data_IF_596188732577
#
_entry.id   IF_596188732577
#
_cell.length_a   1.000
_cell.length_b   1.000
_cell.length_c   1.000
_cell.angle_alpha   90.00
_cell.angle_beta   90.00
_cell.angle_gamma   90.00
#
_symmetry.space_group_name_H-M   'P 1'
#
loop_
_entity.id
_entity.type
_entity.pdbx_description
1 polymer ?
#
# COMPACT_ATOMS: atom_id res chain seq x y z
N UNK A 1 3.33 42.09 17.96
CA UNK A 1 2.05 42.34 16.82
C UNK A 1 2.58 42.38 15.64
N UNK A 2 3.19 40.80 15.24
CA UNK A 2 3.53 40.55 13.98
C UNK A 2 2.98 39.10 13.52
N UNK A 3 1.99 39.21 13.06
CA UNK A 3 1.33 37.78 12.54
C UNK A 3 2.04 37.52 11.24
N UNK A 4 2.91 36.88 11.14
CA UNK A 4 3.37 36.21 10.11
C UNK A 4 2.41 34.99 9.77
N UNK A 5 1.94 35.24 8.72
CA UNK A 5 0.84 35.01 7.68
C UNK A 5 1.23 32.83 7.68
N UNK A 6 0.37 32.01 7.84
CA UNK A 6 0.56 30.52 7.70
C UNK A 6 0.02 30.67 6.08
N UNK A 7 0.42 31.52 4.90
CA UNK A 7 -0.54 31.25 3.91
C UNK A 7 1.41 31.19 3.40
N UNK A 8 2.50 31.77 3.12
CA UNK A 8 3.62 31.49 3.20
C UNK A 8 4.32 29.99 3.47
N UNK A 9 4.10 29.22 4.55
CA UNK A 9 4.33 28.01 4.98
C UNK A 9 3.74 27.04 4.04
N UNK A 10 2.28 27.30 3.78
CA UNK A 10 1.59 26.79 3.01
C UNK A 10 2.15 26.85 1.57
N UNK A 11 2.42 27.89 1.24
CA UNK A 11 2.59 27.47 -0.44
C UNK A 11 3.89 27.29 -0.96
N UNK A 12 4.84 26.99 0.46
CA UNK A 12 6.16 26.27 0.17
C UNK A 12 5.79 24.58 0.28
N UNK A 13 5.21 24.09 0.91
CA UNK A 13 3.91 23.04 1.12
C UNK A 13 3.07 22.14 0.37
N UNK A 14 2.48 23.78 -0.66
CA UNK A 14 2.10 23.61 -1.62
C UNK A 14 2.92 23.32 -3.22
N UNK A 15 3.86 23.32 -2.66
CA UNK A 15 5.19 23.51 -4.22
C UNK A 15 6.06 22.48 -4.64
N UNK A 16 5.71 21.64 -3.65
CA UNK A 16 6.52 20.15 -4.25
C UNK A 16 5.40 19.63 -4.85
N UNK A 17 5.89 19.90 -6.60
CA UNK A 17 5.24 19.38 -7.53
C UNK A 17 5.12 17.96 -7.32
N UNK A 18 3.09 17.97 -7.29
CA UNK A 18 2.56 16.82 -7.90
C UNK A 18 3.32 15.71 -9.21
N UNK A 19 4.96 15.91 -8.85
CA UNK A 19 5.90 15.05 -9.88
C UNK A 19 6.60 13.97 -9.66
N UNK A 20 5.20 12.92 -9.43
CA UNK A 20 5.04 11.42 -8.72
C UNK A 20 3.87 10.59 -8.81
N UNK A 21 2.96 11.83 -8.62
CA UNK A 21 1.24 10.66 -9.47
C UNK A 21 2.15 10.93 -10.77
N UNK A 22 2.25 9.15 -11.38
CA UNK A 22 1.20 8.68 -12.67
C UNK A 22 0.29 9.82 -12.96
N UNK A 23 -0.01 10.95 -13.66
CA UNK A 23 -0.86 11.80 -13.58
C UNK A 23 -1.76 10.88 -13.51
N UNK A 24 -3.01 11.13 -12.44
CA UNK A 24 -4.03 10.52 -12.98
C UNK A 24 -5.22 10.61 -14.41
N UNK A 25 -4.97 9.15 -15.10
CA UNK A 25 -5.39 9.19 -16.39
C UNK A 25 -6.25 9.87 -16.45
N UNK A 26 -6.28 10.71 -17.79
CA UNK A 26 -6.85 12.29 -17.72
C UNK A 26 -8.65 12.08 -17.87
N UNK A 27 -8.83 10.66 -18.17
CA UNK A 27 -11.09 10.36 -17.50
C UNK A 27 -11.24 10.39 -16.36
N UNK A 28 -10.02 10.19 -15.36
CA UNK A 28 -10.24 9.82 -14.04
C UNK A 28 -10.86 11.39 -13.30
N UNK A 29 -10.26 12.09 -13.34
CA UNK A 29 -10.78 13.08 -12.55
C UNK A 29 -12.42 13.89 -13.34
N UNK A 30 -12.46 13.50 -14.89
CA UNK A 30 -14.06 13.76 -15.21
C UNK A 30 -14.83 12.88 -14.99
N UNK A 31 -14.57 11.02 -14.90
CA UNK A 31 -15.63 10.26 -14.29
C UNK A 31 -16.14 10.75 -12.82
N UNK A 32 -15.03 11.18 -12.40
CA UNK A 32 -15.27 11.53 -10.64
C UNK A 32 -16.40 13.00 -10.76
N UNK A 33 -16.15 13.98 -11.47
CA UNK A 33 -16.84 15.05 -11.71
C UNK A 33 -18.37 14.56 -12.52
N UNK A 34 -18.89 13.74 -13.07
CA UNK A 34 -19.49 13.67 -13.58
C UNK A 34 -20.47 12.86 -12.90
N UNK A 35 -20.01 11.32 -11.88
CA UNK A 35 -20.60 10.64 -11.05
C UNK A 35 -20.86 11.80 -9.91
N UNK A 36 -20.18 12.84 -9.29
CA UNK A 36 -20.25 13.70 -8.05
C UNK A 36 -21.60 14.59 -8.92
N UNK A 37 -21.56 15.31 -9.83
CA UNK A 37 -22.74 15.89 -10.61
C UNK A 37 -24.10 14.89 -10.89
N UNK A 38 -23.83 13.72 -11.22
CA UNK A 38 -25.10 13.04 -10.80
C UNK A 38 -25.76 13.02 -9.70
N UNK A 39 -25.16 12.57 -8.36
CA UNK A 39 -25.55 12.83 -7.45
C UNK A 39 -26.20 13.46 -7.07
N UNK A 40 -25.35 14.88 -6.88
CA UNK A 40 -26.08 16.31 -6.43
C UNK A 40 -27.53 16.27 -7.00
N UNK A 41 -27.54 16.50 -8.80
CA UNK A 41 -28.62 16.70 -9.28
C UNK A 41 -30.01 15.72 -8.83
N UNK A 42 -29.78 14.49 -8.92
CA UNK A 42 -30.49 13.86 -8.54
C UNK A 42 -31.15 14.46 -7.10
N UNK A 43 -30.36 13.97 -6.11
CA UNK A 43 -30.61 14.48 -4.58
C UNK A 43 -31.21 16.25 -4.93
N UNK A 44 -31.05 17.32 -5.49
CA UNK A 44 -31.51 18.90 -5.74
C UNK A 44 -33.02 18.16 -6.16
N UNK A 45 -32.77 17.50 -7.40
CA UNK A 45 -34.25 17.73 -7.65
C UNK A 45 -35.18 16.67 -7.07
N UNK A 46 -34.94 15.73 -6.17
CA UNK A 46 -35.84 15.40 -5.29
C UNK A 46 -36.48 15.92 -4.29
N UNK A 47 -35.00 16.26 -3.73
CA UNK A 47 -35.13 17.55 -2.29
C UNK A 47 -36.06 19.09 -2.65
N UNK A 48 -36.11 19.50 -3.79
CA UNK A 48 -36.75 20.87 -4.68
C UNK A 48 -37.68 20.44 -5.28
N UNK A 49 -39.39 20.46 -5.12
CA UNK A 49 -40.68 19.92 -5.25
C UNK A 49 -40.28 21.24 -7.02
N UNK A 50 -40.16 20.53 -8.17
CA UNK A 50 -39.65 21.78 -9.22
C UNK A 50 -41.46 21.62 -10.05
N UNK A 51 -42.17 22.08 -9.88
CA UNK A 51 -43.59 22.49 -10.42
C UNK A 51 -43.37 22.60 -11.76
N UNK A 52 -42.55 23.64 -12.32
CA UNK A 52 -42.64 23.83 -13.67
C UNK A 52 -42.29 22.58 -14.42
N UNK A 53 -42.96 22.12 -15.80
CA UNK A 53 -42.71 20.89 -16.55
C UNK A 53 -41.52 21.63 -17.16
N UNK A 54 -40.81 22.45 -17.92
CA UNK A 54 -39.92 22.63 -18.80
C UNK A 54 -38.26 23.10 -18.17
N UNK A 55 -38.79 23.11 -16.74
CA UNK A 55 -37.91 23.10 -15.49
C UNK A 55 -37.58 21.81 -14.96
N UNK A 56 -38.19 21.28 -15.08
CA UNK A 56 -38.08 19.18 -15.02
C UNK A 56 -37.04 18.77 -15.63
N UNK A 57 -37.60 18.97 -17.22
CA UNK A 57 -37.12 18.73 -18.31
C UNK A 57 -36.14 19.18 -18.48
N UNK A 58 -35.20 20.33 -18.40
CA UNK A 58 -34.11 20.96 -18.40
C UNK A 58 -33.28 20.42 -17.74
N UNK A 59 -33.66 20.15 -16.11
CA UNK A 59 -32.73 19.29 -14.95
C UNK A 59 -32.77 18.06 -15.77
N UNK A 60 -33.80 16.97 -16.03
CA UNK A 60 -33.53 16.07 -16.46
C UNK A 60 -32.57 15.70 -17.13
N UNK A 61 -32.46 16.35 -18.38
CA UNK A 61 -31.39 16.36 -19.38
C UNK A 61 -30.05 16.93 -19.18
N UNK A 62 -29.94 17.76 -18.32
CA UNK A 62 -28.49 18.23 -17.71
C UNK A 62 -28.34 16.57 -16.41
N UNK A 63 -28.67 16.10 -15.96
CA UNK A 63 -28.48 15.19 -15.18
C UNK A 63 -28.25 13.79 -16.59
N UNK A 64 -29.22 13.38 -17.22
CA UNK A 64 -28.60 12.25 -18.33
C UNK A 64 -27.62 12.44 -18.86
N UNK A 65 -27.35 14.14 -19.12
CA UNK A 65 -25.54 14.35 -19.69
C UNK A 65 -24.22 14.14 -18.93
N UNK A 66 -24.85 14.31 -17.05
CA UNK A 66 -23.83 13.78 -16.69
C UNK A 66 -24.06 11.95 -16.34
N UNK A 67 -24.66 11.54 -16.74
CA UNK A 67 -24.51 9.89 -16.61
C UNK A 67 -24.15 9.36 -17.98
N UNK A 68 -24.92 9.81 -19.40
CA UNK A 68 -23.56 9.58 -20.43
C UNK A 68 -22.64 9.77 -20.80
N UNK A 69 -21.29 11.01 -20.07
CA UNK A 69 -20.15 11.17 -19.49
C UNK A 69 -19.95 9.90 -18.84
N UNK A 70 -20.25 10.08 -17.64
CA UNK A 70 -20.05 8.11 -16.76
C UNK A 70 -19.94 7.22 -17.05
N UNK A 71 -21.22 6.92 -18.11
CA UNK A 71 -20.88 5.60 -19.16
C UNK A 71 -19.92 5.52 -19.83
N UNK A 72 -19.14 6.63 -20.71
CA UNK A 72 -18.89 6.57 -21.38
C UNK A 72 -17.24 6.21 -20.85
N UNK A 73 -17.15 6.80 -19.66
CA UNK A 73 -15.68 6.09 -19.06
C UNK A 73 -15.27 5.12 -18.59
N UNK A 74 -16.64 4.80 -17.64
CA UNK A 74 -16.22 3.39 -16.87
C UNK A 74 -16.23 2.65 -17.39
N UNK A 75 -16.17 2.19 -18.98
CA UNK A 75 -15.84 0.73 -19.72
C UNK A 75 -14.30 0.76 -19.57
N UNK A 76 -13.31 1.77 -19.74
CA UNK A 76 -12.30 2.04 -19.75
C UNK A 76 -11.41 1.95 -18.23
N UNK A 77 -12.04 2.12 -17.25
CA UNK A 77 -12.12 2.52 -16.05
C UNK A 77 -11.91 0.52 -15.43
N UNK A 78 -13.17 -0.12 -15.66
CA UNK A 78 -13.01 -1.18 -15.72
C UNK A 78 -11.89 -2.03 -15.83
N UNK A 79 -11.15 -1.66 -17.35
CA UNK A 79 -10.32 -2.45 -17.86
C UNK A 79 -9.10 -1.87 -16.82
N UNK A 80 -8.79 -0.83 -16.48
CA UNK A 80 -7.76 -0.09 -15.66
C UNK A 80 -7.54 -1.40 -14.13
N UNK A 81 -8.93 -1.29 -13.35
CA UNK A 81 -8.82 -2.29 -12.61
C UNK A 81 -8.51 -3.35 -12.51
N UNK A 82 -8.95 -4.08 -13.57
CA UNK A 82 -9.03 -5.44 -13.77
C UNK A 82 -7.28 -5.55 -14.05
N UNK A 83 -6.45 -4.67 -14.44
CA UNK A 83 -5.15 -4.60 -14.29
C UNK A 83 -4.13 -4.11 -13.14
N UNK A 84 -4.85 -4.25 -12.28
CA UNK A 84 -4.70 -3.24 -10.44
C UNK A 84 -4.03 -1.71 -10.97
N UNK A 85 -4.49 -1.10 -11.86
CA UNK A 85 -4.53 0.40 -11.80
C UNK A 85 -6.03 0.92 -11.07
N UNK A 86 -5.46 2.43 -11.02
CA UNK A 86 -6.78 3.40 -10.84
C UNK A 86 -7.76 2.78 -9.79
N UNK A 87 -7.18 1.82 -9.03
CA UNK A 87 -7.93 1.36 -7.25
C UNK A 87 -8.31 2.50 -6.73
N UNK A 88 -8.08 3.85 -6.98
CA UNK A 88 -8.69 5.14 -5.97
C UNK A 88 -10.12 5.40 -6.11
N UNK A 89 -10.17 4.98 -7.86
CA UNK A 89 -11.47 5.92 -8.47
C UNK A 89 -12.72 4.86 -8.02
N UNK A 90 -12.75 3.92 -7.17
CA UNK A 90 -13.29 3.34 -6.87
C UNK A 90 -14.51 3.25 -5.72
N UNK A 91 -13.98 4.18 -4.45
CA UNK A 91 -14.52 5.56 -3.54
C UNK A 91 -15.52 6.14 -4.43
N UNK A 92 -15.18 5.96 -5.91
CA UNK A 92 -16.06 7.54 -6.68
C UNK A 92 -17.26 6.75 -7.34
N UNK A 93 -17.26 5.21 -7.37
CA UNK A 93 -18.56 4.20 -7.57
C UNK A 93 -18.62 3.27 -6.51
N UNK A 94 -18.42 3.31 -5.37
CA UNK A 94 -18.26 2.83 -4.48
C UNK A 94 -19.62 3.21 -3.71
N UNK A 95 -19.54 4.44 -3.57
CA UNK A 95 -20.83 5.30 -3.02
C UNK A 95 -21.83 5.25 -3.51
N UNK A 96 -22.09 5.15 -4.95
CA UNK A 96 -23.25 5.16 -6.16
C UNK A 96 -24.18 3.98 -5.78
N UNK A 97 -23.43 2.74 -6.03
CA UNK A 97 -23.99 1.67 -5.75
C UNK A 97 -24.82 1.07 -4.15
N UNK A 98 -24.49 1.80 -2.94
CA UNK A 98 -24.25 1.89 -1.73
C UNK A 98 -25.49 2.79 -1.52
N UNK A 99 -25.68 3.84 -2.05
CA UNK A 99 -26.65 4.82 -1.79
C UNK A 99 -27.76 4.11 -2.42
N UNK A 100 -28.69 3.50 -1.37
CA UNK A 100 -30.27 2.83 -2.05
C UNK A 100 -30.78 4.11 -2.34
N UNK A 101 -30.53 5.70 -1.74
CA UNK A 101 -31.41 6.63 -1.82
C UNK A 101 -30.67 6.87 -3.12
N UNK A 102 -30.07 7.00 -3.75
CA UNK A 102 -29.40 7.45 -5.47
C UNK A 102 -30.27 6.79 -6.35
N UNK A 103 -30.52 5.77 -6.15
CA UNK A 103 -31.03 5.10 -7.21
C UNK A 103 -32.50 5.33 -7.37
N UNK A 104 -33.10 5.60 -5.68
CA UNK A 104 -34.51 5.68 -5.53
C UNK A 104 -34.85 7.25 -6.00
N UNK A 105 -34.17 8.09 -6.40
CA UNK A 105 -33.67 9.44 -6.80
C UNK A 105 -33.90 9.63 -8.41
N UNK A 106 -33.31 8.38 -9.01
CA UNK A 106 -32.70 8.14 -10.03
C UNK A 106 -34.38 7.74 -10.61
N UNK A 107 -35.11 6.78 -9.97
CA UNK A 107 -36.19 6.30 -10.44
C UNK A 107 -37.18 6.79 -10.54
N UNK A 108 -37.14 8.16 -9.51
CA UNK A 108 -38.36 8.80 -9.85
C UNK A 108 -38.31 10.36 -10.71
N UNK A 109 -36.84 10.64 -10.70
CA UNK A 109 -36.45 11.70 -12.24
C UNK A 109 -36.94 10.79 -13.36
N UNK A 110 -36.77 9.22 -13.61
CA UNK A 110 -37.07 8.58 -14.61
C UNK A 110 -38.65 8.78 -14.84
N UNK A 111 -39.42 8.43 -13.78
CA UNK A 111 -41.02 8.72 -13.74
C UNK A 111 -41.75 9.93 -14.15
N UNK A 112 -41.03 10.89 -13.76
CA UNK A 112 -41.26 12.21 -14.05
C UNK A 112 -41.21 12.58 -15.47
N UNK A 113 -39.95 11.85 -16.08
CA UNK A 113 -40.25 12.22 -17.75
C UNK A 113 -40.92 11.17 -18.45
N UNK A 114 -41.62 10.39 -18.17
CA UNK A 114 -42.60 9.44 -18.57
C UNK A 114 -43.56 10.25 -19.58
N UNK A 115 -42.87 9.60 -21.20
CA UNK A 115 -43.54 11.02 -22.16
C UNK A 115 -42.90 12.28 -22.76
N UNK A 116 -41.51 12.54 -22.40
CA UNK A 116 -40.70 13.24 -23.03
C UNK A 116 -40.06 12.54 -24.13
N UNK A 117 -39.56 13.04 -25.02
CA UNK A 117 -38.85 12.69 -26.16
C UNK A 117 -37.54 11.99 -25.98
N UNK A 118 -36.70 11.89 -24.42
CA UNK A 118 -35.68 11.70 -24.34
C UNK A 118 -35.77 10.60 -23.05
N UNK A 119 -36.58 9.99 -22.75
CA UNK A 119 -36.92 9.57 -21.76
C UNK A 119 -36.75 7.87 -21.62
N UNK A 120 -36.29 7.57 -23.03
CA UNK A 120 -35.56 5.93 -23.50
C UNK A 120 -34.49 6.14 -23.32
N UNK A 121 -33.78 7.39 -23.81
CA UNK A 121 -32.21 7.59 -23.48
C UNK A 121 -32.07 7.56 -21.96
N UNK A 122 -32.74 8.18 -21.06
CA UNK A 122 -32.56 8.50 -19.94
C UNK A 122 -32.27 6.93 -19.27
N UNK A 123 -33.94 6.32 -19.30
CA UNK A 123 -33.80 5.03 -19.03
C UNK A 123 -32.69 4.20 -19.27
N UNK A 124 -31.98 4.05 -20.21
CA UNK A 124 -31.08 3.40 -21.12
C UNK A 124 -29.86 3.68 -20.49
N UNK A 125 -29.11 5.31 -19.95
CA UNK A 125 -28.25 5.13 -19.34
C UNK A 125 -27.88 5.20 -17.77
N UNK A 126 -29.40 5.48 -17.49
CA UNK A 126 -29.43 4.68 -15.99
C UNK A 126 -29.23 3.06 -15.90
N UNK A 127 -29.92 2.36 -16.61
CA UNK A 127 -29.22 0.70 -16.48
C UNK A 127 -27.86 0.89 -17.14
N UNK A 128 -27.55 1.10 -17.91
CA UNK A 128 -26.05 1.23 -18.02
C UNK A 128 -24.95 1.41 -17.30
N UNK A 129 -25.40 2.60 -16.07
CA UNK A 129 -24.92 2.55 -14.97
C UNK A 129 -24.28 2.06 -14.44
N UNK A 130 -25.82 1.22 -13.87
CA UNK A 130 -26.20 0.68 -12.82
C UNK A 130 -25.39 -1.03 -13.13
N UNK A 131 -25.37 -1.18 -14.56
CA UNK A 131 -24.65 -2.50 -14.75
C UNK A 131 -23.24 -2.29 -14.70
N UNK A 132 -22.65 -1.21 -15.29
CA UNK A 132 -21.14 -0.69 -15.53
C UNK A 132 -20.68 -0.95 -14.03
N UNK A 133 -21.38 -0.03 -13.31
CA UNK A 133 -20.94 0.18 -11.50
C UNK A 133 -21.09 -1.08 -11.05
N UNK A 134 -21.94 -2.15 -11.08
CA UNK A 134 -22.05 -3.80 -10.87
C UNK A 134 -20.31 -4.37 -11.61
N UNK A 135 -19.88 -4.07 -12.66
CA UNK A 135 -19.03 -5.16 -13.13
C UNK A 135 -17.86 -4.38 -12.61
N UNK A 136 -17.52 -2.96 -11.93
CA UNK A 136 -16.56 -2.38 -11.92
C UNK A 136 -16.01 -3.36 -10.15
N UNK A 137 -17.12 -3.25 -9.49
CA UNK A 137 -17.33 -3.70 -8.09
C UNK A 137 -16.64 -5.27 -7.98
N UNK A 138 -17.18 -6.01 -9.28
CA UNK A 138 -16.61 -7.18 -9.62
C UNK A 138 -15.70 -7.48 -10.22
N UNK A 139 -14.78 -6.57 -10.70
CA UNK A 139 -13.59 -6.50 -11.12
C UNK A 139 -12.57 -6.24 -9.58
N UNK A 140 -13.57 -5.65 -8.72
CA UNK A 140 -12.22 -5.20 -7.63
C UNK A 140 -11.89 -6.42 -6.50
N UNK A 141 -13.51 -7.13 -6.82
CA UNK A 141 -14.04 -8.32 -6.03
C UNK A 141 -12.91 -9.56 -6.26
N UNK A 142 -12.21 -9.60 -7.50
CA UNK A 142 -11.01 -10.61 -7.98
C UNK A 142 -9.56 -9.96 -8.04
N UNK A 143 -9.50 -8.43 -7.67
CA UNK A 143 -8.17 -8.18 -7.08
C UNK A 143 -7.62 -8.73 -5.90
N UNK A 144 -6.40 -9.21 -6.11
CA UNK A 144 -5.81 -9.98 -5.28
C UNK A 144 -5.81 -8.78 -3.61
N UNK A 145 -5.58 -9.51 -2.42
CA UNK A 145 -5.24 -9.00 -1.63
C UNK A 145 -4.41 -8.01 -1.31
N UNK A 146 -3.36 -8.07 -2.07
CA UNK A 146 -1.86 -7.52 -1.65
C UNK A 146 -1.87 -6.12 -2.78
N UNK A 147 -2.61 -6.28 -3.85
CA UNK A 147 -3.39 -4.80 -4.92
C UNK A 147 -3.48 -3.83 -3.33
N UNK A 148 -4.47 -3.71 -2.81
CA UNK A 148 -4.70 -2.92 -1.62
C UNK A 148 -3.58 -2.42 -0.52
N UNK A 149 -2.51 -3.07 -0.25
CA UNK A 149 -1.44 -2.82 -0.01
C UNK A 149 -0.33 -2.17 -0.66
N UNK A 150 -0.08 -2.40 -2.22
CA UNK A 150 0.72 -1.69 -3.12
C UNK A 150 -0.16 -0.15 -3.35
N UNK A 151 -1.48 -0.24 -3.43
CA UNK A 151 -1.95 1.02 -3.33
C UNK A 151 -2.28 1.99 -2.03
N UNK A 152 -2.11 1.72 -0.94
CA UNK A 152 -2.11 2.20 0.60
C UNK A 152 -0.24 2.63 0.18
N UNK A 153 0.47 1.87 0.30
CA UNK A 153 1.86 2.29 -0.47
C UNK A 153 2.32 3.41 -1.17
N UNK A 154 1.71 2.92 -2.22
CA UNK A 154 2.02 4.46 -3.20
C UNK A 154 1.44 5.34 -2.56
N UNK A 155 0.09 5.60 -2.39
CA UNK A 155 -0.62 6.51 -1.79
C UNK A 155 0.56 7.21 -0.61
N UNK A 156 1.02 6.42 0.58
CA UNK A 156 1.76 6.89 1.46
C UNK A 156 3.27 7.94 1.24
N UNK A 157 3.90 7.68 -0.10
CA UNK A 157 4.76 8.29 -0.56
C UNK A 157 4.26 9.73 -0.95
N UNK A 158 3.50 10.07 -1.58
CA UNK A 158 3.10 11.35 -1.55
C UNK A 158 3.19 12.56 -0.43
N UNK A 159 3.05 11.96 0.77
CA UNK A 159 3.20 12.55 2.06
C UNK A 159 5.16 12.66 2.56
N UNK A 160 5.73 13.51 2.92
CA UNK A 160 6.63 13.96 3.45
C UNK A 160 6.99 13.52 5.05
N UNK A 161 8.01 12.45 5.28
CA UNK A 161 8.41 12.37 6.83
C UNK A 161 9.00 12.99 7.48
N UNK A 162 9.75 13.95 6.99
CA UNK A 162 10.88 14.91 7.26
C UNK A 162 10.37 15.32 9.27
N UNK A 163 9.26 16.30 8.84
CA UNK A 163 8.61 16.16 10.01
C UNK A 163 8.77 16.13 11.14
N UNK A 164 8.19 14.66 10.68
CA UNK A 164 7.67 13.58 11.51
C UNK A 164 9.09 12.68 11.80
N UNK A 165 9.91 12.38 11.11
CA UNK A 165 11.46 12.24 12.01
C UNK A 165 11.77 13.26 13.10
N UNK A 166 11.82 14.73 12.57
CA UNK A 166 12.49 15.73 13.49
C UNK A 166 11.76 15.43 14.53
N UNK A 167 10.59 15.53 14.45
CA UNK A 167 9.27 15.71 15.79
C UNK A 167 10.01 14.17 17.13
N UNK A 168 9.90 13.08 16.30
CA UNK A 168 10.43 12.23 17.11
C UNK A 168 11.78 11.69 17.21
N UNK A 169 12.70 12.47 16.50
CA UNK A 169 14.22 12.30 17.37
C UNK A 169 14.14 13.97 18.34
N UNK A 170 13.49 14.77 18.37
CA UNK A 170 13.38 15.55 19.26
C UNK A 170 12.99 15.17 20.41
N UNK A 171 11.94 14.17 20.56
CA UNK A 171 11.13 13.47 21.12
C UNK A 171 12.19 12.43 22.16
N UNK A 172 13.11 11.80 21.44
CA UNK A 172 14.10 10.71 22.08
C UNK A 172 15.25 11.80 22.86
N UNK A 173 15.63 13.34 22.45
CA UNK A 173 16.66 13.82 22.71
C UNK A 173 15.69 14.36 24.21
N UNK A 174 14.55 14.16 24.15
CA UNK A 174 13.83 14.98 25.88
C UNK A 174 13.93 14.31 26.77
N UNK A 175 13.75 12.31 26.26
CA UNK A 175 13.86 11.42 26.90
C UNK A 175 15.04 10.51 26.67
N UNK A 176 15.42 11.27 27.59
CA UNK A 176 17.05 10.93 27.99
C UNK A 176 17.66 9.30 28.04
N UNK A 177 16.31 8.53 28.77
CA UNK A 177 16.32 6.92 28.55
C UNK A 177 15.29 6.92 28.24
N UNK A 178 15.35 6.22 26.78
CA UNK A 178 14.01 5.60 26.01
C UNK A 178 14.27 4.21 26.76
N UNK A 179 12.91 3.47 27.01
CA UNK A 179 13.03 2.26 27.41
C UNK A 179 11.73 1.57 26.26
N UNK A 180 11.62 0.58 26.97
CA UNK A 180 10.40 -0.51 25.71
C UNK A 180 8.95 0.67 26.24
N UNK A 181 8.67 0.46 27.76
CA UNK A 181 7.74 0.80 27.85
C UNK A 181 6.93 2.03 27.66
N UNK A 182 8.11 3.06 28.08
CA UNK A 182 7.85 4.45 27.19
C UNK A 182 7.63 4.19 25.48
N UNK A 183 7.95 3.56 24.66
CA UNK A 183 7.63 4.08 23.42
C UNK A 183 6.44 3.03 23.47
N UNK A 184 6.00 1.98 24.36
CA UNK A 184 4.77 1.44 24.30
C UNK A 184 3.57 2.47 24.41
N UNK A 185 3.73 3.70 25.70
CA UNK A 185 3.14 4.69 25.77
C UNK A 185 3.15 5.82 24.29
N UNK A 186 3.97 5.94 23.61
CA UNK A 186 4.42 6.53 22.31
C UNK A 186 2.77 6.05 21.76
N UNK A 187 3.71 5.11 21.46
CA UNK A 187 2.43 3.72 20.36
C UNK A 187 1.54 4.27 20.63
N UNK A 188 0.51 3.76 22.11
CA UNK A 188 -0.69 4.07 22.22
C UNK A 188 -1.03 5.24 22.12
N UNK A 189 -0.28 6.16 22.75
CA UNK A 189 -0.49 7.85 22.04
C UNK A 189 -0.71 8.52 20.72
N UNK A 190 0.09 8.29 19.89
CA UNK A 190 -0.09 8.33 18.58
C UNK A 190 -1.12 7.64 17.96
N UNK A 191 -1.62 6.52 18.38
CA UNK A 191 -2.54 5.78 17.92
C UNK A 191 -4.11 6.48 18.29
N UNK A 192 -4.28 6.76 19.64
CA UNK A 192 -5.36 7.63 20.00
C UNK A 192 -5.72 8.76 19.27
N UNK A 193 -4.38 9.90 19.05
CA UNK A 193 -4.22 10.81 18.39
C UNK A 193 -4.90 11.04 17.13
N UNK A 194 -4.38 9.51 16.50
CA UNK A 194 -4.79 9.62 15.48
C UNK A 194 -6.59 9.12 14.93
N UNK A 195 -6.70 8.85 15.91
CA UNK A 195 -8.31 7.91 15.79
C UNK A 195 -9.40 9.13 16.43
N UNK A 196 -8.71 10.41 16.96
CA UNK A 196 -9.52 11.10 17.17
C UNK A 196 -9.69 12.45 16.24
N UNK A 197 -9.03 12.05 15.33
CA UNK A 197 -9.26 12.37 14.07
C UNK A 197 -9.87 12.08 12.85
N UNK A 198 -10.75 11.05 13.49
CA UNK A 198 -11.76 10.25 12.25
C UNK A 198 -11.33 9.75 11.30
N UNK A 199 -10.44 8.93 11.56
CA UNK A 199 -9.85 8.14 10.46
C UNK A 199 -10.16 7.05 10.28
N UNK A 200 -11.31 6.59 11.39
CA UNK A 200 -12.42 5.51 10.94
C UNK A 200 -13.70 5.75 10.84
N UNK A 201 -13.88 6.72 10.75
CA UNK A 201 -15.09 7.38 10.60
C UNK A 201 -16.31 6.40 9.46
N UNK A 202 -15.61 6.10 8.29
CA UNK A 202 -16.04 5.10 7.33
C UNK A 202 -15.85 3.40 7.42
N UNK A 203 -15.25 3.32 8.68
CA UNK A 203 -15.24 1.50 9.53
C UNK A 203 -16.81 1.22 9.57
N UNK A 204 -17.14 0.04 9.31
CA UNK A 204 -18.34 -0.59 9.94
C UNK A 204 -19.00 -0.35 11.60
N UNK A 205 -19.83 0.06 11.56
CA UNK A 205 -20.31 0.16 13.39
C UNK A 205 -19.79 -1.31 13.38
N UNK A 206 -19.07 -1.50 15.06
CA UNK A 206 -18.70 -2.41 15.83
C UNK A 206 -19.90 -2.90 16.26
N UNK A 207 -19.80 -4.57 16.52
CA UNK A 207 -20.45 -4.81 17.25
C UNK A 207 -20.59 -4.77 19.12
N UNK A 208 -21.75 -5.13 20.22
CA UNK A 208 -21.57 -4.96 21.24
C UNK A 208 -20.08 -5.72 21.72
N UNK A 209 -19.84 -6.89 20.98
CA UNK A 209 -19.15 -7.98 21.53
C UNK A 209 -17.71 -7.20 21.10
N UNK A 210 -17.46 -6.68 20.40
CA UNK A 210 -16.54 -5.97 19.36
C UNK A 210 -16.00 -5.07 20.45
N UNK A 211 -17.28 -4.19 20.93
CA UNK A 211 -16.87 -2.95 22.31
C UNK A 211 -16.43 -3.80 22.94
N UNK A 212 -17.06 -4.78 23.85
CA UNK A 212 -17.12 -4.94 25.18
C UNK A 212 -15.21 -5.33 25.24
N UNK A 213 -14.53 -5.88 24.23
CA UNK A 213 -12.97 -6.52 24.22
C UNK A 213 -12.07 -5.60 23.94
N UNK A 214 -12.53 -3.78 23.73
CA UNK A 214 -11.32 -2.75 24.02
C UNK A 214 -11.64 -2.64 25.53
N UNK A 215 -10.19 -2.88 26.01
CA UNK A 215 -9.54 -2.84 27.61
C UNK A 215 -9.36 -1.43 27.66
N UNK A 216 -10.45 -0.39 27.76
CA UNK A 216 -9.97 1.11 27.86
C UNK A 216 -9.07 1.62 29.27
N UNK A 217 -9.66 0.70 30.02
CA UNK A 217 -9.20 0.80 31.25
C UNK A 217 -7.53 0.54 31.46
N UNK A 218 -7.11 -0.07 30.71
CA UNK A 218 -5.71 -0.48 30.11
C UNK A 218 -5.16 0.61 29.52
N UNK A 219 -5.84 1.25 28.05
CA UNK A 219 -5.71 2.03 27.60
C UNK A 219 -4.96 3.45 28.10
N UNK A 220 -6.23 3.70 29.23
CA UNK A 220 -6.10 4.82 29.85
C UNK A 220 -4.67 5.24 30.64
N UNK A 221 -4.13 4.00 31.31
CA UNK A 221 -3.18 3.78 31.58
C UNK A 221 -1.50 4.38 31.32
N UNK A 222 -2.32 4.25 29.27
CA UNK A 222 -0.94 4.56 28.53
C UNK A 222 -1.29 6.21 27.97
N UNK A 223 -1.94 6.73 28.52
CA UNK A 223 -2.74 7.79 27.82
C UNK A 223 -2.26 9.60 29.05
N UNK A 224 -2.34 10.64 28.18
CA UNK A 224 -2.35 11.71 29.34
C UNK A 224 -3.34 11.48 30.42
N UNK A 225 -2.92 12.34 31.13
CA UNK A 225 -4.37 12.24 32.49
C UNK A 225 -5.28 12.75 32.19
N UNK A 226 -5.47 13.73 31.30
CA UNK A 226 -6.66 14.44 30.77
C UNK A 226 -6.85 14.30 29.31
N UNK A 227 -6.47 13.07 28.54
CA UNK A 227 -7.49 12.59 27.63
C UNK A 227 -8.64 12.24 28.00
N UNK A 228 -9.28 12.90 26.77
CA UNK A 228 -10.86 11.95 26.83
C UNK A 228 -11.53 11.26 26.37
N UNK A 229 -12.05 10.04 27.11
CA UNK A 229 -11.94 8.76 26.09
C UNK A 229 -13.90 9.04 26.29
N UNK A 230 -14.29 10.12 24.83
CA UNK A 230 -15.32 9.61 24.75
C UNK A 230 -16.11 8.40 24.22
N UNK A 231 -17.26 8.21 24.29
CA UNK A 231 -18.35 7.09 23.44
C UNK A 231 -17.05 6.77 22.02
N UNK A 232 -17.35 7.86 21.15
CA UNK A 232 -16.88 8.00 20.22
C UNK A 232 -15.53 7.33 19.67
N UNK A 233 -14.74 7.87 20.66
CA UNK A 233 -13.60 7.33 21.13
C UNK A 233 -13.63 5.58 21.28
N UNK A 234 -14.30 5.14 22.05
CA UNK A 234 -14.13 3.62 22.32
C UNK A 234 -14.62 2.94 20.78
N UNK A 235 -15.90 3.39 20.47
CA UNK A 235 -15.71 2.82 18.69
C UNK A 235 -14.96 3.14 17.92
N UNK A 236 -14.01 4.17 18.10
CA UNK A 236 -12.82 4.46 16.85
C UNK A 236 -12.24 2.95 17.03
N UNK A 237 -11.46 2.96 18.44
CA UNK A 237 -10.66 1.69 19.40
C UNK A 237 -11.56 0.64 18.94
N UNK A 238 -12.41 -0.01 19.06
CA UNK A 238 -13.19 -1.27 18.42
C UNK A 238 -13.04 -1.20 17.26
N UNK A 239 -13.34 -0.32 15.97
CA UNK A 239 -13.37 -0.52 14.50
C UNK A 239 -11.82 -0.55 14.11
N UNK A 240 -10.85 -0.08 14.71
CA UNK A 240 -9.28 -0.02 14.89
C UNK A 240 -8.97 -1.42 14.89
N UNK A 241 -9.48 -1.84 15.52
CA UNK A 241 -8.44 -3.39 16.23
C UNK A 241 -8.89 -4.48 15.10
N UNK A 242 -9.88 -3.70 14.30
CA UNK A 242 -10.42 -5.16 12.84
C UNK A 242 -9.02 -4.74 11.72
N UNK A 243 -8.58 -4.16 12.09
CA UNK A 243 -7.04 -3.59 10.87
C UNK A 243 -5.74 -3.77 11.63
N UNK A 244 -5.41 -4.16 12.75
CA UNK A 244 -4.66 -4.44 13.20
C UNK A 244 -4.56 -6.17 14.25
N UNK A 245 -3.24 -6.35 14.50
CA UNK A 245 -2.80 -7.24 15.26
C UNK A 245 -1.58 -6.91 16.17
N UNK A 246 -1.43 -8.36 17.31
CA UNK A 246 -0.31 -7.57 18.19
C UNK A 246 0.71 -8.57 18.33
N UNK A 247 1.92 -8.22 17.68
CA UNK A 247 3.12 -9.14 18.13
C UNK A 247 3.62 -9.13 19.52
N UNK A 248 3.89 -9.47 20.15
CA UNK A 248 4.42 -9.26 21.86
C UNK A 248 3.52 -7.51 22.25
N UNK A 249 4.62 -7.03 21.75
CA UNK A 249 4.63 -5.62 22.33
C UNK A 249 4.24 -4.44 21.26
N UNK A 250 4.39 -4.97 19.84
CA UNK A 250 4.51 -4.85 18.75
C UNK A 250 3.05 -4.27 18.37
N UNK A 251 2.33 -3.28 17.81
CA UNK A 251 1.27 -3.02 16.85
C UNK A 251 1.66 -2.77 15.82
N UNK A 252 0.81 -3.97 14.95
CA UNK A 252 0.93 -3.90 13.51
C UNK A 252 -0.29 -3.80 12.83
N UNK A 253 -0.49 -3.46 11.83
CA UNK A 253 -1.32 -2.83 10.42
C UNK A 253 -1.21 -4.06 9.33
N UNK A 254 -2.41 -4.11 9.59
CA UNK A 254 -2.89 -5.19 8.29
C UNK A 254 -3.07 -4.46 6.95
N UNK A 255 -2.19 -4.16 6.30
CA UNK A 255 -2.24 -3.56 4.96
C UNK A 255 -3.04 -3.83 4.35
N UNK A 256 -3.34 -5.64 3.85
CA UNK A 256 -4.20 -5.23 2.90
C UNK A 256 -5.82 -5.50 3.57
N UNK A 257 -6.16 -5.57 4.63
CA UNK A 257 -7.26 -4.95 5.15
C UNK A 257 -8.04 -3.24 5.19
N UNK A 258 -6.42 -2.82 5.74
CA UNK A 258 -6.39 -1.59 5.92
C UNK A 258 -6.56 -0.84 4.33
N UNK A 259 -5.41 -1.16 4.09
CA UNK A 259 -5.41 -0.86 2.09
C UNK A 259 -6.70 -0.57 1.39
N UNK A 260 -7.45 -1.84 2.42
CA UNK A 260 -8.44 -1.94 1.27
C UNK A 260 -9.76 -0.77 1.71
N UNK A 261 -9.69 -0.70 3.12
CA UNK A 261 -10.29 0.21 4.13
C UNK A 261 -10.17 1.47 3.44
N UNK A 262 -8.91 2.06 3.20
CA UNK A 262 -8.35 3.64 2.82
C UNK A 262 -8.62 3.76 1.53
N UNK A 263 -8.71 2.52 0.20
CA UNK A 263 -9.30 2.64 -0.64
C UNK A 263 -10.65 3.15 -1.19
N UNK A 264 -11.58 2.57 -0.39
CA UNK A 264 -12.90 2.05 -0.66
C UNK A 264 -13.40 4.10 -0.06
N UNK A 265 -12.57 4.79 0.60
CA UNK A 265 -13.03 5.29 1.16
C UNK A 265 -12.07 6.91 0.98
N UNK A 266 -11.08 6.54 -0.44
CA UNK A 266 -9.79 7.32 -0.76
C UNK A 266 -10.35 8.73 -0.72
N UNK A 267 -11.34 9.27 -1.61
CA UNK A 267 -12.04 10.41 -1.73
C UNK A 267 -12.98 11.22 -0.70
N UNK A 268 -13.64 9.85 0.29
CA UNK A 268 -14.35 10.48 1.59
C UNK A 268 -13.60 10.91 2.19
N UNK A 269 -12.62 10.77 2.45
CA UNK A 269 -11.50 11.14 3.62
C UNK A 269 -11.59 12.88 3.19
N UNK A 270 -11.34 13.64 4.32
CA UNK A 270 -10.37 15.25 4.18
C UNK A 270 -9.04 14.73 4.34
N UNK A 271 -8.55 15.59 3.76
CA UNK A 271 -6.89 16.11 3.71
C UNK A 271 -6.49 15.82 4.96
N UNK A 272 -7.04 16.39 6.10
CA UNK A 272 -6.67 16.09 7.46
C UNK A 272 -6.90 14.75 8.05
N UNK A 273 -7.57 14.00 7.54
CA UNK A 273 -7.81 12.81 7.49
C UNK A 273 -6.89 11.54 7.04
N UNK A 274 -6.57 11.86 5.88
CA UNK A 274 -5.45 11.44 4.86
C UNK A 274 -3.89 11.92 5.56
N UNK A 275 -3.68 12.72 6.12
CA UNK A 275 -2.45 12.90 6.40
C UNK A 275 -2.37 12.26 8.04
N UNK A 276 -3.16 12.16 8.69
CA UNK A 276 -3.78 11.42 9.83
C UNK A 276 -3.11 9.93 9.24
N UNK A 277 -3.73 9.37 8.50
CA UNK A 277 -3.45 8.20 8.56
C UNK A 277 -2.23 7.84 8.18
N UNK A 278 -1.21 8.43 7.13
CA UNK A 278 -0.36 8.17 6.57
C UNK A 278 0.88 8.73 7.80
N UNK A 279 0.82 9.62 8.53
CA UNK A 279 1.38 10.02 9.59
C UNK A 279 1.74 9.10 11.05
N UNK A 280 0.56 8.41 10.75
CA UNK A 280 0.47 7.60 11.76
C UNK A 280 1.09 6.49 11.44
N UNK A 281 1.61 5.72 10.54
CA UNK A 281 2.27 4.74 10.20
C UNK A 281 3.14 5.24 10.17
N UNK A 282 3.81 6.33 9.81
CA UNK A 282 5.30 7.10 9.60
C UNK A 282 5.41 7.13 11.29
N UNK A 283 4.89 7.25 12.08
CA UNK A 283 5.55 7.05 13.55
C UNK A 283 5.68 6.22 13.99
N UNK A 284 4.69 4.89 13.70
CA UNK A 284 4.67 3.83 14.39
C UNK A 284 6.47 3.50 13.66
N UNK A 285 6.39 3.21 12.15
CA UNK A 285 7.53 2.75 12.11
C UNK A 285 8.81 3.17 12.87
N UNK A 286 8.82 4.54 13.09
CA UNK A 286 9.96 5.69 13.87
C UNK A 286 9.73 4.67 15.45
N UNK A 287 8.86 4.58 15.90
CA UNK A 287 8.88 4.19 16.86
C UNK A 287 9.42 2.09 17.20
N UNK A 288 8.80 1.40 15.97
CA UNK A 288 8.82 -0.33 15.87
C UNK A 288 10.65 0.02 15.94
N UNK A 289 11.37 0.88 14.49
CA UNK A 289 12.23 0.88 14.54
C UNK A 289 13.22 1.04 15.84
N UNK A 290 12.91 1.87 16.69
CA UNK A 290 13.90 2.00 18.39
C UNK A 290 13.41 1.01 18.71
N UNK A 291 12.19 0.42 19.29
CA UNK A 291 11.90 -1.01 20.08
C UNK A 291 12.82 -1.76 19.43
N UNK A 292 12.98 -2.15 18.18
CA UNK A 292 13.95 -3.38 17.97
C UNK A 292 15.49 -2.76 17.97
N UNK A 293 15.55 -2.02 17.68
CA UNK A 293 17.12 -1.39 18.67
C UNK A 293 17.26 -1.74 20.03
N UNK A 294 16.40 -1.49 21.12
CA UNK A 294 16.53 -1.89 22.63
C UNK A 294 16.43 -3.20 22.12
N UNK A 295 15.38 -3.94 21.83
CA UNK A 295 15.54 -5.40 22.08
C UNK A 295 15.81 -5.95 20.05
N UNK A 296 16.62 -6.71 19.95
CA UNK A 296 16.66 -6.70 18.52
C UNK A 296 16.04 -8.39 18.43
N UNK A 297 15.59 -9.08 19.27
CA UNK A 297 14.95 -10.08 19.09
C UNK A 297 13.28 -9.45 18.33
N UNK A 298 13.03 -8.03 18.77
CA UNK A 298 11.93 -8.10 18.18
C UNK A 298 11.75 -7.87 16.46
N UNK A 299 13.47 -7.08 16.19
CA UNK A 299 13.50 -7.54 14.50
C UNK A 299 12.96 -8.33 13.72
N UNK A 300 13.03 -9.81 14.49
CA UNK A 300 12.23 -10.62 13.71
C UNK A 300 10.75 -10.49 13.50
N UNK A 301 10.32 -9.77 14.58
CA UNK A 301 8.85 -9.00 14.67
C UNK A 301 8.36 -7.95 13.29
N UNK A 302 9.38 -6.94 13.40
CA UNK A 302 9.23 -5.86 12.44
C UNK A 302 9.90 -5.75 11.06
N UNK A 303 10.26 -6.93 10.39
CA UNK A 303 10.03 -7.42 9.49
C UNK A 303 9.23 -8.33 8.91
N UNK A 304 7.56 -6.93 8.35
CA UNK A 304 6.97 -7.70 7.47
C UNK A 304 8.58 -8.35 6.60
N UNK A 305 8.58 -9.69 6.41
CA UNK A 305 9.36 -10.62 5.32
C UNK A 305 9.51 -9.62 4.32
N UNK A 306 10.70 -8.90 4.13
CA UNK A 306 10.82 -7.99 2.48
C UNK A 306 10.44 -8.79 1.55
N UNK A 307 10.25 -10.33 1.77
CA UNK A 307 9.41 -10.98 0.51
C UNK A 307 8.00 -10.41 0.12
N UNK A 308 7.18 -9.54 1.21
CA UNK A 308 5.86 -8.38 0.84
C UNK A 308 6.40 -7.47 -0.44
N UNK A 309 7.50 -6.95 -0.06
CA UNK A 309 7.70 -6.11 -2.04
C UNK A 309 7.60 -6.45 -2.95
N UNK A 310 7.84 -8.18 -3.20
CA UNK A 310 8.57 -8.96 -3.77
C UNK A 310 7.62 -10.17 -4.54
N UNK A 311 6.87 -10.67 -3.45
CA UNK A 311 5.78 -11.59 -3.55
C UNK A 311 4.87 -11.10 -4.72
N UNK A 312 4.59 -10.64 -4.79
CA UNK A 312 3.87 -9.92 -6.45
C UNK A 312 4.47 -9.52 -7.44
N UNK A 313 5.88 -9.51 -7.64
CA UNK A 313 6.61 -9.14 -8.98
C UNK A 313 7.21 -10.32 -9.01
N UNK A 314 7.67 -10.53 -10.39
CA UNK A 314 8.44 -11.50 -11.25
C UNK A 314 10.12 -11.77 -10.60
N UNK A 315 10.48 -10.66 -9.59
CA UNK A 315 11.60 -10.67 -8.97
C UNK A 315 11.78 -11.90 -7.67
N UNK A 316 10.05 -11.69 -7.13
CA UNK A 316 9.71 -12.74 -5.90
C UNK A 316 10.83 -14.17 -5.75
N UNK A 317 11.02 -15.41 -6.53
CA UNK A 317 11.36 -16.67 -6.74
C UNK A 317 12.68 -16.10 -6.73
N UNK A 318 13.02 -15.65 -7.96
CA UNK A 318 14.43 -15.51 -7.84
C UNK A 318 15.41 -14.42 -6.71
N UNK A 319 14.75 -13.86 -6.02
CA UNK A 319 15.57 -13.15 -4.75
C UNK A 319 15.48 -13.91 -3.56
N UNK A 320 14.12 -14.91 -3.45
CA UNK A 320 13.99 -15.63 -2.12
C UNK A 320 14.89 -16.84 -2.50
N UNK A 321 15.35 -17.39 -3.24
CA UNK A 321 15.92 -18.51 -3.65
C UNK A 321 17.48 -17.97 -3.56
N UNK A 322 17.91 -17.23 -4.23
CA UNK A 322 19.36 -17.21 -4.25
C UNK A 322 19.91 -16.45 -2.82
N UNK A 323 18.75 -15.48 -2.23
CA UNK A 323 19.23 -14.99 -0.80
C UNK A 323 19.21 -16.09 0.46
N UNK A 324 17.80 -17.24 0.47
CA UNK A 324 18.06 -18.48 0.88
C UNK A 324 18.79 -19.49 0.60
N UNK A 325 19.46 -19.16 -0.80
CA UNK A 325 21.24 -19.96 -0.87
C UNK A 325 22.06 -19.31 0.10
N UNK A 326 22.15 -18.14 -0.36
CA UNK A 326 23.73 -17.42 0.26
C UNK A 326 23.43 -17.32 1.90
N UNK A 327 21.96 -17.49 2.58
CA UNK A 327 22.32 -17.68 3.79
C UNK A 327 22.48 -18.82 4.10
N UNK A 328 22.96 -20.03 3.69
CA UNK A 328 23.10 -21.40 4.25
C UNK A 328 24.71 -21.55 4.67
N UNK A 329 25.43 -22.27 5.38
CA UNK A 329 26.43 -22.45 6.12
C UNK A 329 27.60 -22.71 5.48
N UNK A 330 27.12 -23.11 3.75
CA UNK A 330 28.19 -23.09 2.97
C UNK A 330 29.04 -22.06 2.28
N UNK A 331 28.59 -21.05 2.77
CA UNK A 331 28.75 -19.54 2.29
C UNK A 331 30.11 -19.06 3.55
N UNK A 332 29.67 -19.16 4.51
CA UNK A 332 30.44 -18.76 5.66
C UNK A 332 31.74 -20.13 5.54
N UNK A 333 31.65 -21.30 5.32
CA UNK A 333 32.70 -21.98 5.00
C UNK A 333 33.76 -21.78 4.00
N UNK A 334 33.23 -20.97 2.63
CA UNK A 334 34.07 -20.59 1.40
C UNK A 334 34.85 -19.03 1.44
N UNK A 335 33.85 -17.95 2.50
CA UNK A 335 33.95 -16.47 2.45
C UNK A 335 35.27 -16.25 3.47
N UNK A 336 36.16 -15.11 2.49
CA UNK A 336 37.26 -14.57 2.69
C UNK A 336 37.47 -14.21 4.04
N UNK A 337 36.02 -13.10 4.21
CA UNK A 337 36.14 -12.44 5.65
C UNK A 337 34.38 -12.72 5.83
N UNK A 338 34.26 -13.21 7.23
CA UNK A 338 33.05 -13.53 7.21
C UNK A 338 32.56 -12.61 8.10
N UNK A 339 33.08 -11.40 8.91
CA UNK A 339 32.98 -10.93 9.55
C UNK A 339 32.49 -9.42 8.94
N UNK A 340 32.97 -8.73 7.72
CA UNK A 340 32.65 -8.41 6.54
C UNK A 340 31.31 -8.88 5.59
N UNK A 341 31.26 -9.88 5.62
CA UNK A 341 30.29 -10.39 4.50
C UNK A 341 29.55 -11.24 5.42
N UNK A 342 28.79 -10.61 6.40
CA UNK A 342 27.73 -11.38 7.08
C UNK A 342 26.94 -11.08 6.69
N UNK A 343 25.40 -12.15 7.62
CA UNK A 343 24.07 -12.70 6.75
C UNK A 343 23.62 -11.08 6.42
N UNK A 344 23.64 -9.86 7.04
CA UNK A 344 23.14 -9.02 6.83
C UNK A 344 23.63 -8.07 5.10
N UNK A 345 24.81 -7.86 4.98
CA UNK A 345 25.55 -7.78 3.86
C UNK A 345 24.99 -8.57 2.69
N UNK A 346 25.15 -10.01 2.96
CA UNK A 346 24.43 -10.88 2.22
C UNK A 346 22.91 -10.47 1.95
N UNK A 347 21.89 -10.54 2.71
CA UNK A 347 20.95 -10.31 2.23
C UNK A 347 20.74 -8.45 1.51
N UNK A 348 21.36 -7.59 2.01
CA UNK A 348 21.44 -5.85 1.21
C UNK A 348 22.13 -7.00 -0.58
N UNK A 349 23.23 -7.45 -0.49
CA UNK A 349 23.63 -7.68 -1.91
C UNK A 349 22.60 -8.31 -2.66
N UNK A 350 21.69 -9.17 -2.33
CA UNK A 350 20.43 -9.87 -2.88
C UNK A 350 19.14 -8.83 -3.41
N UNK A 351 19.26 -8.02 -2.57
CA UNK A 351 18.37 -6.79 -2.16
C UNK A 351 18.38 -5.67 -3.50
N UNK A 352 19.74 -5.27 -3.51
CA UNK A 352 20.47 -4.74 -4.06
C UNK A 352 20.74 -4.82 -5.98
N UNK A 353 20.57 -6.26 -5.86
CA UNK A 353 20.68 -7.14 -6.77
C UNK A 353 19.50 -6.93 -7.84
N UNK A 354 18.40 -7.66 -7.17
CA UNK A 354 17.25 -7.71 -7.63
C UNK A 354 16.60 -6.23 -8.18
N UNK A 355 16.65 -5.28 -7.09
CA UNK A 355 16.59 -3.73 -7.46
C UNK A 355 17.39 -3.22 -8.66
N UNK A 356 18.15 -3.53 -9.30
CA UNK A 356 19.24 -3.18 -10.18
C UNK A 356 18.15 -3.72 -11.62
N UNK A 357 18.83 -2.72 -12.91
CA UNK A 357 18.77 -3.47 -14.09
C UNK A 357 18.79 -4.53 -14.27
N UNK A 358 19.77 -5.23 -13.40
CA UNK A 358 20.22 -6.96 -13.81
C UNK A 358 19.12 -7.34 -12.85
N UNK A 359 18.65 -7.32 -12.10
CA UNK A 359 17.22 -7.69 -11.08
C UNK A 359 16.36 -8.45 -12.69
N UNK A 360 15.36 -7.17 -12.93
CA UNK A 360 14.44 -7.64 -14.07
C UNK A 360 14.76 -9.13 -15.08
N UNK A 361 16.61 -8.81 -15.41
CA UNK A 361 16.91 -9.91 -16.29
C UNK A 361 16.68 -11.15 -15.95
N UNK A 362 17.01 -11.11 -14.27
CA UNK A 362 17.30 -12.41 -13.86
C UNK A 362 15.96 -12.76 -13.66
N UNK A 363 14.83 -12.10 -12.98
CA UNK A 363 13.69 -12.35 -12.95
C UNK A 363 12.65 -12.96 -14.11
N UNK A 364 12.82 -12.36 -15.38
CA UNK A 364 12.77 -12.99 -16.76
C UNK A 364 12.71 -14.00 -17.52
N UNK A 365 14.47 -14.53 -16.96
CA UNK A 365 14.94 -15.68 -17.11
C UNK A 365 14.89 -16.37 -16.01
N UNK A 366 14.31 -16.34 -14.87
CA UNK A 366 14.23 -17.25 -14.03
C UNK A 366 12.51 -17.83 -13.93
N UNK A 367 11.77 -17.56 -15.15
CA UNK A 367 10.76 -18.26 -15.62
C UNK A 367 11.02 -19.44 -16.38
N UNK A 368 11.74 -19.69 -16.95
CA UNK A 368 12.54 -20.43 -17.52
C UNK A 368 13.26 -21.99 -16.38
N UNK A 369 12.45 -22.48 -16.31
CA UNK A 369 12.67 -23.68 -15.15
C UNK A 369 14.51 -24.33 -15.33
N UNK A 370 14.75 -24.47 -16.44
CA UNK A 370 16.07 -24.76 -16.88
C UNK A 370 17.36 -23.83 -16.44
N UNK A 371 17.06 -22.53 -16.61
CA UNK A 371 17.42 -21.58 -16.32
C UNK A 371 18.02 -21.12 -14.99
N UNK A 372 17.38 -21.52 -14.23
CA UNK A 372 17.42 -21.66 -12.77
C UNK A 372 19.13 -21.90 -11.84
N UNK A 373 19.46 -23.43 -12.24
CA UNK A 373 20.93 -23.33 -12.18
C UNK A 373 21.78 -22.50 -12.77
N UNK A 374 21.73 -22.16 -13.69
CA UNK A 374 22.48 -21.65 -14.12
C UNK A 374 22.29 -20.04 -14.05
N UNK A 375 21.52 -19.23 -13.43
CA UNK A 375 21.33 -17.60 -12.51
C UNK A 375 21.73 -18.33 -11.01
N UNK A 376 21.86 -18.87 -10.67
CA UNK A 376 22.82 -19.42 -9.01
C UNK A 376 23.84 -19.62 -9.66
N UNK A 377 24.71 -20.24 -10.38
CA UNK A 377 25.45 -20.27 -10.67
C UNK A 377 26.17 -19.17 -10.85
N UNK A 378 25.67 -18.05 -11.60
CA UNK A 378 26.33 -16.96 -11.98
C UNK A 378 26.38 -15.99 -11.20
N UNK A 379 25.81 -15.85 -9.68
CA UNK A 379 25.48 -14.99 -8.57
C UNK A 379 26.54 -15.24 -7.51
N UNK A 380 26.90 -16.83 -7.81
CA UNK A 380 28.14 -17.71 -7.11
C UNK A 380 29.58 -17.27 -7.91
N UNK A 381 29.52 -17.03 -8.98
CA UNK A 381 30.83 -17.03 -9.75
C UNK A 381 31.21 -15.26 -9.55
N UNK A 382 30.35 -14.88 -9.52
CA UNK A 382 30.37 -13.14 -9.45
C UNK A 382 30.71 -13.15 -8.68
N UNK A 383 30.53 -12.99 -7.15
CA UNK A 383 31.22 -13.51 -6.11
C UNK A 383 32.88 -14.00 -5.70
N UNK A 384 32.75 -15.22 -6.46
CA UNK A 384 34.26 -15.65 -6.65
C UNK A 384 34.65 -14.59 -7.39
N UNK A 385 34.53 -14.39 -8.58
CA UNK A 385 35.15 -13.24 -8.77
C UNK A 385 35.62 -11.67 -8.33
N UNK A 386 34.49 -11.63 -7.56
CA UNK A 386 34.81 -10.02 -6.57
C UNK A 386 35.99 -10.57 -5.49
N UNK A 387 36.24 -11.89 -5.14
CA UNK A 387 36.74 -12.06 -4.50
C UNK A 387 36.13 -12.43 -2.49
N UNK A 388 35.09 -12.29 -2.60
CA UNK A 388 34.32 -12.47 -1.64
C UNK A 388 34.22 -14.09 -1.38
N UNK A 389 34.37 -14.85 -1.84
CA UNK A 389 34.73 -16.90 -1.32
C UNK A 389 35.65 -17.29 -2.17
N UNK A 390 36.13 -18.04 -1.74
CA UNK A 390 37.49 -18.26 -2.17
C UNK A 390 37.76 -20.39 -2.53
N UNK A 391 38.16 -21.09 -2.98
CA UNK A 391 37.59 -22.51 -3.36
C UNK A 391 37.50 -23.09 -4.77
N UNK A 392 38.04 -24.06 -4.92
CA UNK A 392 37.77 -24.73 -6.45
C UNK A 392 36.32 -24.75 -6.72
N UNK A 393 35.92 -24.42 -7.97
CA UNK A 393 34.23 -24.39 -8.48
C UNK A 393 33.66 -25.62 -8.11
N UNK A 394 33.90 -26.61 -8.36
CA UNK A 394 33.62 -28.14 -7.78
C UNK A 394 33.59 -28.10 -6.15
N UNK A 395 34.48 -27.76 -5.50
CA UNK A 395 33.92 -27.21 -3.98
C UNK A 395 33.13 -26.69 -3.41
N UNK A 396 33.11 -25.94 -3.84
CA UNK A 396 32.00 -24.76 -3.86
C UNK A 396 30.51 -25.33 -4.26
N UNK A 397 30.38 -25.80 -5.68
CA UNK A 397 29.36 -26.55 -5.96
C UNK A 397 28.92 -27.67 -4.90
N UNK A 398 29.50 -28.35 -4.74
CA UNK A 398 29.42 -29.31 -3.85
C UNK A 398 28.84 -29.03 -2.33
N UNK A 399 29.24 -28.03 -1.98
CA UNK A 399 28.82 -26.84 -0.62
C UNK A 399 27.33 -26.91 -1.00
N UNK A 400 27.20 -25.98 -2.08
CA UNK A 400 25.69 -25.67 -2.55
C UNK A 400 24.47 -26.51 -2.67
N UNK A 401 25.08 -27.96 -3.57
CA UNK A 401 23.39 -28.60 -3.81
C UNK A 401 24.19 -30.25 -3.11
N UNK A 402 24.95 -30.33 -2.09
CA UNK A 402 24.85 -31.50 -1.81
C UNK A 402 25.74 -32.64 -2.23
N UNK A 403 26.55 -33.80 -1.47
CA UNK A 403 27.27 -34.91 -2.35
C UNK A 403 26.77 -35.45 -3.85
N UNK A 404 25.23 -34.90 -4.35
CA UNK A 404 25.11 -35.63 -5.16
C UNK A 404 26.32 -35.01 -6.03
N UNK A 405 26.88 -36.26 -6.84
CA UNK A 405 28.54 -35.85 -8.06
C UNK A 405 28.07 -35.50 -9.38
N UNK A 406 27.07 -35.94 -9.99
CA UNK A 406 25.92 -35.51 -11.54
C UNK A 406 25.23 -33.53 -11.07
N UNK A 407 24.86 -33.54 -10.07
CA UNK A 407 24.66 -32.04 -9.97
C UNK A 407 25.54 -31.00 -9.20
N UNK A 408 26.57 -31.35 -8.27
CA UNK A 408 27.80 -30.72 -8.30
C UNK A 408 28.69 -30.08 -9.52
N UNK A 409 29.02 -31.34 -10.20
CA UNK A 409 29.54 -31.38 -11.38
C UNK A 409 28.98 -30.04 -12.49
N UNK A 410 27.55 -30.51 -12.58
CA UNK A 410 27.04 -29.62 -13.48
C UNK A 410 26.74 -28.31 -12.91
N UNK A 411 26.86 -27.72 -11.79
CA UNK A 411 26.39 -26.79 -11.08
C UNK A 411 28.07 -25.99 -11.08
N UNK A 412 29.28 -26.55 -11.32
CA UNK A 412 30.65 -26.31 -11.18
C UNK A 412 30.67 -25.67 -13.15
N UNK A 413 30.26 -26.33 -13.68
CA UNK A 413 30.20 -26.38 -14.94
C UNK A 413 29.81 -25.01 -15.39
N UNK A 414 28.37 -24.70 -14.47
CA UNK A 414 27.87 -23.35 -14.75
C UNK A 414 28.64 -22.29 -14.46
N UNK A 415 28.95 -22.60 -13.18
CA UNK A 415 30.20 -21.10 -12.62
C UNK A 415 31.20 -21.30 -13.29
N UNK A 416 31.41 -22.17 -13.95
CA UNK A 416 33.34 -22.09 -15.33
C UNK A 416 32.45 -21.36 -16.77
N UNK A 417 31.29 -21.86 -17.19
CA UNK A 417 31.32 -21.48 -18.33
C UNK A 417 30.70 -19.94 -18.61
N UNK A 418 30.58 -19.01 -17.10
CA UNK A 418 30.53 -17.80 -17.76
C UNK A 418 28.96 -17.13 -18.44
N UNK A 419 28.30 -17.68 -18.91
CA UNK A 419 26.96 -17.87 -19.68
C UNK A 419 25.90 -16.33 -19.52
N UNK A 420 26.38 -15.49 -18.10
CA UNK A 420 25.74 -14.08 -17.57
C UNK A 420 26.81 -13.36 -17.30
N UNK A 421 27.45 -12.94 -17.94
CA UNK A 421 28.45 -11.89 -17.85
C UNK A 421 27.90 -10.38 -16.99
N UNK A 422 26.47 -10.33 -17.82
CA UNK A 422 26.28 -8.89 -16.93
C UNK A 422 26.04 -9.18 -15.31
N UNK A 423 25.33 -10.38 -14.95
CA UNK A 423 25.22 -10.44 -13.35
C UNK A 423 26.77 -10.41 -12.76
N UNK A 424 27.67 -11.37 -13.22
CA UNK A 424 28.79 -11.58 -12.39
C UNK A 424 30.07 -9.88 -12.37
N UNK A 425 29.60 -9.59 -13.41
CA UNK A 425 30.35 -7.64 -13.26
C UNK A 425 29.57 -7.05 -12.41
N UNK A 426 28.37 -6.87 -12.46
CA UNK A 426 27.65 -6.29 -11.73
C UNK A 426 27.93 -6.54 -10.17
N UNK A 427 28.19 -7.74 -9.88
CA UNK A 427 28.22 -8.05 -8.63
C UNK A 427 29.66 -7.59 -8.10
N UNK A 428 30.77 -8.07 -9.07
CA UNK A 428 32.09 -7.51 -9.10
C UNK A 428 32.38 -5.62 -8.72
N UNK A 429 31.26 -5.04 -9.70
CA UNK A 429 31.02 -3.79 -9.03
C UNK A 429 30.37 -3.08 -7.84
N UNK A 430 29.72 -4.17 -7.23
CA UNK A 430 28.65 -3.87 -6.26
C UNK A 430 30.15 -4.32 -4.69
N UNK A 431 30.71 -5.07 -5.22
CA UNK A 431 31.68 -5.34 -4.21
C UNK A 431 32.86 -4.19 -3.88
N UNK A 432 33.48 -3.71 -5.10
CA UNK A 432 34.19 -2.48 -4.98
C UNK A 432 33.42 -1.17 -4.88
N UNK A 433 32.44 -0.75 -4.93
CA UNK A 433 31.98 0.54 -4.53
C UNK A 433 31.65 0.10 -3.36
#
# INVERSE_FOLDING_TARGET
>A
METINNELERAQLGAASAAGCGAPLDYLPSLKNYLNLAREIASQYCVVSIENSRIRAFVARFFMRQLKGAVKLLPGYIEDLKRGKCMEAFSISSGLRREELFWLWCERICSDMEGESFYESLKCYIEDLKTLLAEAEKALMHCDSAMFEKFYFAKKQNYSGDAISKRFEKWRYENLCVTIDKLRELQAKVVAESLTKGIMNFAPVPSQKELNEVRLDYLKGFLPYDFVMSDDFCVACAQWRQFIHWNDTILIIDYKKYGKYIQNHYYDFSDTQLQAIFELDMKLYLIHKEMARLNPELVNVLQPTQTGTLENTTLFAPYNTISRMLQQDWFDAVSVDKEKYSTMWRDELVSSLMKSKIGSVIADEWQIASKRPQLKAAVVYGLKRAGVIQGSDLGIASAIVGDDNTDSKTFAVYMGRGKKGDIADWIVNYVKD
#
